data_IF_490397924972
#
_entry.id   IF_490397924972
#
_cell.length_a   1.000
_cell.length_b   1.000
_cell.length_c   1.000
_cell.angle_alpha   90.00
_cell.angle_beta   90.00
_cell.angle_gamma   90.00
#
_symmetry.space_group_name_H-M   'P 1'
#
loop_
_entity.id
_entity.type
_entity.pdbx_description
1 polymer ?
#
# COMPACT_ATOMS: atom_id res chain seq x y z
N UNK A 1 6.33 16.65 16.61
CA UNK A 1 7.77 16.35 16.57
C UNK A 1 7.93 14.58 16.79
N UNK A 2 8.11 14.00 15.63
CA UNK A 2 8.03 12.77 15.31
C UNK A 2 9.38 11.68 15.01
N UNK A 3 9.68 10.96 16.07
CA UNK A 3 10.96 10.24 16.59
C UNK A 3 10.45 8.52 16.91
N UNK A 4 11.24 7.65 15.72
CA UNK A 4 10.98 5.95 15.67
C UNK A 4 12.13 5.66 14.80
N UNK A 5 12.13 4.34 15.41
CA UNK A 5 12.94 3.53 14.67
C UNK A 5 12.17 2.60 13.59
N UNK A 6 12.19 1.50 12.81
CA UNK A 6 11.29 0.45 12.03
C UNK A 6 12.59 -0.39 11.75
N UNK A 7 12.45 -1.71 12.23
CA UNK A 7 13.41 -3.31 11.84
C UNK A 7 12.55 -3.65 10.20
N UNK A 8 13.39 -3.90 9.58
CA UNK A 8 13.25 -4.58 8.69
C UNK A 8 12.28 -5.71 8.71
N UNK A 9 11.44 -5.76 7.90
CA UNK A 9 10.19 -7.06 7.77
C UNK A 9 9.18 -6.28 9.07
N UNK A 10 9.16 -5.24 10.09
CA UNK A 10 8.15 -4.68 10.81
C UNK A 10 6.75 -3.89 9.77
N UNK A 11 5.58 -4.40 10.78
CA UNK A 11 4.33 -4.67 10.14
C UNK A 11 3.81 -3.11 11.59
N UNK A 12 4.01 -1.97 11.24
CA UNK A 12 3.66 -0.98 11.90
C UNK A 12 2.54 -0.10 11.51
N UNK A 13 1.31 -0.51 12.09
CA UNK A 13 0.22 0.12 12.26
C UNK A 13 -0.05 1.97 12.94
N UNK A 14 -0.10 2.76 11.67
CA UNK A 14 -0.50 4.08 12.45
C UNK A 14 -1.77 4.32 12.08
N UNK A 15 -2.61 4.91 13.90
CA UNK A 15 -3.48 5.16 14.27
C UNK A 15 -3.77 6.48 14.72
N UNK A 16 -5.13 7.20 14.86
CA UNK A 16 -5.20 8.26 15.53
C UNK A 16 -6.78 9.01 14.69
N UNK A 17 -6.87 10.24 15.35
CA UNK A 17 -8.02 10.88 14.89
C UNK A 17 -8.03 11.29 13.49
N UNK A 18 -9.02 11.61 13.11
CA UNK A 18 -8.95 12.74 11.60
C UNK A 18 -8.15 13.77 11.86
N UNK A 19 -6.85 14.06 11.14
CA UNK A 19 -6.67 15.43 11.01
C UNK A 19 -4.84 15.07 11.87
N UNK A 20 -4.47 13.79 12.42
CA UNK A 20 -3.62 13.84 13.67
C UNK A 20 -2.57 13.65 12.70
N UNK A 21 -2.26 14.17 11.41
CA UNK A 21 -1.02 13.85 11.05
C UNK A 21 -0.26 12.57 10.14
N UNK A 22 -0.93 11.22 10.20
CA UNK A 22 -1.10 10.21 9.30
C UNK A 22 -0.24 9.79 7.81
N UNK A 23 -1.34 10.91 7.51
CA UNK A 23 -1.26 10.82 5.66
C UNK A 23 0.04 12.03 5.55
N UNK A 24 0.36 13.10 5.98
CA UNK A 24 1.68 13.60 5.89
C UNK A 24 2.82 13.01 6.50
N UNK A 25 2.68 11.99 7.30
CA UNK A 25 3.69 10.98 7.82
C UNK A 25 3.98 10.05 6.65
N UNK A 26 3.09 9.59 6.19
CA UNK A 26 3.08 8.63 4.97
C UNK A 26 3.90 9.32 3.53
N UNK A 27 3.26 10.60 3.10
CA UNK A 27 3.44 11.53 2.07
C UNK A 27 5.08 11.86 2.32
N UNK A 28 5.90 12.13 3.79
CA UNK A 28 7.40 12.54 3.84
C UNK A 28 7.77 10.88 3.78
N UNK A 29 7.24 9.47 4.33
CA UNK A 29 8.36 8.21 3.89
C UNK A 29 8.49 8.24 1.92
N UNK A 30 7.20 8.87 1.47
CA UNK A 30 7.40 9.04 -0.36
C UNK A 30 8.39 10.02 -0.98
N UNK A 31 8.54 11.09 0.11
CA UNK A 31 9.40 12.11 -0.47
C UNK A 31 8.85 12.85 -1.08
N UNK A 32 7.05 12.85 -0.93
CA UNK A 32 6.32 13.96 -1.52
C UNK A 32 6.70 15.30 -1.39
N UNK A 33 7.15 15.37 0.36
CA UNK A 33 7.11 16.46 0.92
C UNK A 33 8.88 16.57 1.48
N UNK A 34 9.82 17.23 1.90
CA UNK A 34 10.89 17.23 2.47
C UNK A 34 10.21 17.61 3.94
N UNK A 35 10.98 16.83 5.03
CA UNK A 35 10.88 17.19 6.07
C UNK A 35 11.37 18.95 6.43
N UNK A 36 10.98 19.66 7.55
CA UNK A 36 11.21 21.17 7.63
C UNK A 36 12.42 20.96 8.69
N UNK A 37 12.58 20.49 9.86
CA UNK A 37 13.88 20.16 9.82
C UNK A 37 13.18 18.45 11.01
N UNK A 38 15.08 17.72 11.13
CA UNK A 38 14.97 16.25 11.16
C UNK A 38 15.69 15.59 10.50
N UNK A 39 15.47 14.32 10.15
CA UNK A 39 15.97 13.22 8.84
C UNK A 39 15.06 12.59 8.85
N UNK A 40 14.87 11.29 7.79
CA UNK A 40 13.86 10.64 7.60
C UNK A 40 15.56 9.35 6.54
N UNK A 41 15.61 8.31 7.41
CA UNK A 41 16.85 7.27 6.94
C UNK A 41 16.50 6.34 6.49
N UNK A 42 16.63 5.42 5.52
CA UNK A 42 16.83 4.38 4.85
C UNK A 42 17.79 3.51 5.08
N UNK A 43 17.64 2.77 5.45
CA UNK A 43 19.45 1.38 6.02
C UNK A 43 20.72 2.59 5.82
N UNK A 44 20.33 3.88 7.43
CA UNK A 44 21.51 4.51 7.46
C UNK A 44 21.30 6.37 6.55
N UNK A 45 20.62 5.99 5.45
CA UNK A 45 20.84 7.00 4.27
C UNK A 45 20.19 7.84 4.31
N UNK A 46 19.86 8.95 4.15
CA UNK A 46 19.14 10.21 4.55
C UNK A 46 18.36 10.31 3.11
N UNK A 47 16.96 10.40 3.14
CA UNK A 47 16.11 9.94 1.92
C UNK A 47 16.28 11.48 1.01
N UNK A 48 16.82 12.79 1.92
CA UNK A 48 17.25 13.46 0.89
C UNK A 48 17.93 13.52 0.16
N UNK A 49 19.28 12.99 0.37
CA UNK A 49 20.53 12.46 -0.74
C UNK A 49 20.19 11.38 -1.72
N UNK A 50 19.10 10.64 -1.38
CA UNK A 50 19.09 9.27 -1.74
C UNK A 50 18.27 9.99 -3.71
N UNK A 51 18.70 9.24 -4.53
CA UNK A 51 18.17 9.48 -5.78
C UNK A 51 16.41 9.27 -5.46
N UNK A 52 15.74 10.74 -6.06
CA UNK A 52 14.64 10.10 -6.01
C UNK A 52 14.06 8.46 -6.93
N UNK A 53 13.61 8.17 -7.74
CA UNK A 53 13.75 7.21 -8.88
C UNK A 53 14.44 6.01 -7.77
N UNK A 54 15.50 6.06 -7.21
CA UNK A 54 15.71 5.06 -6.51
C UNK A 54 14.94 4.74 -5.25
N UNK A 55 14.43 5.77 -4.91
CA UNK A 55 13.65 5.81 -3.46
C UNK A 55 12.57 5.08 -3.99
N UNK A 56 11.60 5.83 -4.49
CA UNK A 56 10.47 5.20 -5.09
C UNK A 56 10.54 4.19 -6.17
N UNK A 57 11.47 3.34 -6.49
CA UNK A 57 11.77 1.84 -6.84
C UNK A 57 11.04 0.84 -5.52
N UNK A 58 11.68 1.51 -4.20
CA UNK A 58 11.66 0.77 -3.26
C UNK A 58 10.58 0.50 -2.76
N UNK A 59 9.61 1.47 -2.56
CA UNK A 59 8.52 2.18 -1.66
C UNK A 59 7.36 2.25 -2.67
N UNK A 60 6.54 1.28 -2.25
CA UNK A 60 4.57 1.25 -2.59
C UNK A 60 3.68 1.96 -1.99
N UNK A 61 2.53 2.44 -2.58
CA UNK A 61 1.71 3.02 -1.95
C UNK A 61 0.23 2.09 -2.56
N UNK A 62 -0.41 1.45 -1.86
CA UNK A 62 -1.51 1.24 -2.35
C UNK A 62 -2.75 2.26 -1.60
N UNK A 63 -3.12 2.96 -2.06
CA UNK A 63 -3.92 3.99 -1.32
C UNK A 63 -5.28 3.68 -1.28
N UNK A 64 -6.29 4.35 -0.17
CA UNK A 64 -7.42 4.06 0.11
C UNK A 64 -8.55 4.28 -1.35
N UNK A 65 -8.25 5.32 -2.17
CA UNK A 65 -9.14 5.30 -3.42
C UNK A 65 -8.27 5.00 -4.41
N UNK A 66 -8.62 4.07 -4.98
CA UNK A 66 -7.73 3.54 -6.41
C UNK A 66 -7.87 4.03 -7.26
N UNK A 67 -6.98 4.43 -7.49
CA UNK A 67 -6.88 5.68 -8.91
C UNK A 67 -6.49 4.33 -10.21
N UNK A 68 -6.75 4.31 -10.86
CA UNK A 68 -6.32 3.46 -12.87
C UNK A 68 -6.41 4.37 -13.34
N UNK A 69 -5.30 4.20 -14.29
CA UNK A 69 -5.76 5.06 -15.76
C UNK A 69 -6.60 4.55 -16.37
N UNK A 70 -6.79 5.72 -17.55
CA UNK A 70 -7.75 4.51 -18.94
C UNK A 70 -6.57 3.80 -19.68
N UNK A 71 -7.19 3.18 -20.10
CA UNK A 71 -6.51 1.76 -20.62
C UNK A 71 -6.90 0.13 -20.42
N UNK A 72 -6.30 -0.73 -20.72
CA UNK A 72 -6.19 -2.17 -20.57
C UNK A 72 -6.21 -2.02 -18.87
N UNK A 73 -6.58 -3.33 -18.65
CA UNK A 73 -5.92 -4.25 -17.07
C UNK A 73 -4.45 -4.21 -17.40
N UNK A 74 -4.29 -4.58 -18.32
CA UNK A 74 -2.56 -4.89 -18.81
C UNK A 74 -1.69 -4.09 -18.62
N UNK A 75 -1.54 -2.68 -19.11
CA UNK A 75 -1.30 -1.80 -19.16
C UNK A 75 -1.65 -0.89 -17.52
N UNK A 76 -2.31 -1.32 -16.59
CA UNK A 76 -2.85 -0.68 -15.44
C UNK A 76 -1.53 -1.42 -14.24
N UNK A 77 -1.33 -2.54 -14.61
CA UNK A 77 -0.55 -3.64 -13.92
C UNK A 77 0.64 -2.89 -14.36
N UNK A 78 0.95 -3.33 -15.55
CA UNK A 78 2.24 -2.64 -15.63
C UNK A 78 3.10 -1.29 -15.58
N UNK A 79 2.26 -0.85 -15.02
CA UNK A 79 2.65 0.33 -14.14
C UNK A 79 3.60 0.56 -13.32
N UNK A 80 3.12 -0.79 -11.95
CA UNK A 80 4.31 -1.27 -11.11
C UNK A 80 5.77 -1.34 -11.76
N UNK A 81 5.75 -2.17 -13.05
CA UNK A 81 7.42 -2.66 -13.94
C UNK A 81 7.06 -2.34 -15.26
N UNK A 82 7.24 -1.54 -16.05
CA UNK A 82 6.91 -1.39 -17.21
C UNK A 82 7.80 -2.69 -18.06
N UNK A 83 8.77 -3.07 -17.95
CA UNK A 83 9.68 -3.68 -18.85
C UNK A 83 9.09 -5.34 -18.28
N UNK A 84 7.97 -5.83 -17.47
CA UNK A 84 7.76 -6.83 -16.60
C UNK A 84 7.05 -8.10 -17.64
N UNK A 85 7.80 -9.26 -17.78
CA UNK A 85 7.17 -10.07 -19.09
C UNK A 85 5.70 -10.55 -18.85
N UNK A 86 4.95 -11.59 -19.56
CA UNK A 86 3.84 -11.49 -19.42
C UNK A 86 3.38 -12.41 -18.04
N UNK A 87 4.69 -13.27 -18.17
CA UNK A 87 4.06 -14.06 -16.51
C UNK A 87 4.29 -13.38 -15.20
N UNK A 88 5.11 -12.74 -15.12
CA UNK A 88 5.42 -11.76 -13.83
C UNK A 88 3.98 -10.71 -13.40
N UNK A 89 3.52 -10.52 -14.43
CA UNK A 89 2.48 -9.71 -14.62
C UNK A 89 1.06 -10.96 -14.54
N UNK A 90 0.80 -11.77 -14.57
CA UNK A 90 -0.02 -12.85 -14.16
C UNK A 90 0.50 -13.47 -12.87
N UNK A 91 1.90 -13.75 -12.66
CA UNK A 91 1.91 -14.08 -11.22
C UNK A 91 1.36 -13.33 -10.06
N UNK A 92 1.90 -11.55 -10.29
CA UNK A 92 1.10 -10.06 -9.80
C UNK A 92 0.25 -10.80 -9.46
N UNK A 93 -1.07 -10.37 -10.60
CA UNK A 93 -2.70 -10.62 -10.62
C UNK A 93 -3.17 -11.91 -9.61
N UNK A 94 -2.43 -12.44 -9.82
CA UNK A 94 -2.62 -14.33 -9.39
C UNK A 94 -2.11 -13.98 -7.85
N UNK A 95 -1.73 -13.67 -7.28
CA UNK A 95 -1.41 -12.73 -5.85
C UNK A 95 -1.94 -12.09 -5.25
N UNK A 96 -2.62 -10.68 -6.24
CA UNK A 96 -3.82 -9.60 -6.05
C UNK A 96 -4.70 -10.03 -5.85
N UNK A 97 -5.55 -12.12 -6.14
CA UNK A 97 -6.79 -12.13 -6.72
C UNK A 97 -7.41 -11.91 -7.26
N UNK A 98 -6.89 -11.26 -8.52
CA UNK A 98 -7.07 -10.29 -9.42
C UNK A 98 -7.22 -11.49 -11.35
N UNK A 99 -6.28 -12.28 -11.17
CA UNK A 99 -6.27 -13.71 -11.97
C UNK A 99 -7.81 -13.84 -12.80
N UNK A 100 -8.42 -14.43 -11.73
CA UNK A 100 -9.85 -14.73 -11.62
C UNK A 100 -10.64 -14.28 -13.04
N UNK A 101 -11.27 -12.77 -12.15
CA UNK A 101 -12.17 -11.60 -12.48
C UNK A 101 -11.72 -11.76 -13.82
N UNK A 102 -10.16 -11.19 -14.04
CA UNK A 102 -9.79 -10.72 -15.60
C UNK A 102 -9.93 -11.73 -16.77
N UNK A 103 -10.05 -13.27 -16.38
CA UNK A 103 -10.46 -13.92 -17.47
C UNK A 103 -11.65 -14.51 -17.66
N UNK A 104 -12.24 -13.88 -16.79
CA UNK A 104 -13.81 -13.84 -17.34
C UNK A 104 -14.26 -13.02 -18.52
N UNK A 105 -13.60 -11.75 -18.03
CA UNK A 105 -13.76 -10.46 -19.24
C UNK A 105 -13.54 -11.36 -20.31
N UNK A 106 -14.40 -10.45 -21.85
CA UNK A 106 -14.02 -11.45 -22.85
C UNK A 106 -12.66 -10.80 -23.17
N UNK A 107 -11.94 -9.74 -23.21
CA UNK A 107 -10.67 -9.84 -23.87
C UNK A 107 -9.87 -9.92 -22.55
N UNK A 108 -9.69 -10.18 -21.40
CA UNK A 108 -9.50 -10.51 -20.23
C UNK A 108 -7.80 -9.69 -20.11
N UNK A 109 -6.45 -9.73 -20.11
CA UNK A 109 -5.89 -8.98 -19.40
C UNK A 109 -5.46 -7.73 -20.54
N UNK A 110 -6.20 -7.64 -22.16
CA UNK A 110 -6.82 -6.48 -23.10
C UNK A 110 -8.15 -6.01 -22.63
N UNK A 111 -8.97 -5.77 -21.38
CA UNK A 111 -10.02 -5.54 -21.23
C UNK A 111 -9.87 -4.08 -21.09
N UNK A 112 -10.56 -3.17 -21.72
CA UNK A 112 -10.26 -1.98 -21.65
C UNK A 112 -11.33 -1.68 -20.11
N UNK A 113 -11.13 -0.69 -19.62
CA UNK A 113 -11.29 -0.48 -17.77
C UNK A 113 -12.36 0.64 -17.69
N UNK A 114 -12.18 1.73 -18.67
CA UNK A 114 -12.50 3.05 -18.95
C UNK A 114 -11.75 3.93 -18.17
N UNK A 115 -12.14 5.53 -18.14
CA UNK A 115 -11.55 6.09 -17.26
C UNK A 115 -11.50 6.05 -15.95
N UNK A 116 -10.46 5.81 -15.13
CA UNK A 116 -11.09 5.56 -13.85
C UNK A 116 -11.59 4.22 -13.21
N UNK A 117 -11.09 3.40 -14.24
CA UNK A 117 -11.73 2.02 -14.17
C UNK A 117 -13.42 1.74 -14.00
N UNK A 118 -14.05 2.64 -13.90
CA UNK A 118 -15.93 3.04 -13.63
C UNK A 118 -16.58 1.51 -14.56
N UNK A 119 -15.71 0.31 -15.29
CA UNK A 119 -16.32 -0.76 -15.27
C UNK A 119 -15.87 -1.64 -14.67
N UNK A 120 -15.07 -1.19 -13.56
CA UNK A 120 -14.74 -2.70 -12.64
C UNK A 120 -15.79 -1.93 -11.08
N UNK A 121 -15.65 -2.90 -10.53
CA UNK A 121 -16.45 -2.87 -9.04
C UNK A 121 -15.31 -2.32 -7.94
N UNK A 122 -15.40 -2.27 -6.72
CA UNK A 122 -14.44 -1.22 -6.27
C UNK A 122 -13.18 -2.12 -5.60
N UNK A 123 -13.60 -3.63 -5.48
CA UNK A 123 -12.98 -4.68 -5.23
C UNK A 123 -12.43 -4.87 -6.42
N UNK A 124 -12.19 -5.18 -7.94
CA UNK A 124 -11.29 -5.45 -8.68
C UNK A 124 -11.01 -4.46 -8.73
N UNK A 125 -11.08 -2.90 -8.69
CA UNK A 125 -10.03 -1.88 -8.46
C UNK A 125 -8.73 -2.12 -7.84
N UNK A 126 -9.30 -1.92 -6.32
CA UNK A 126 -8.18 -2.12 -5.65
C UNK A 126 -7.38 -3.80 -5.64
N UNK A 127 -7.60 -4.95 -6.14
CA UNK A 127 -7.16 -5.98 -6.35
C UNK A 127 -6.17 -5.98 -7.60
N UNK A 128 -6.70 -4.50 -8.79
CA UNK A 128 -5.80 -4.21 -9.88
C UNK A 128 -4.70 -3.46 -9.06
N UNK A 129 -4.43 -2.84 -8.44
CA UNK A 129 -3.74 -1.79 -7.53
C UNK A 129 -3.25 -2.05 -6.73
N UNK A 130 -3.36 -3.52 -6.10
CA UNK A 130 -2.29 -4.28 -5.09
C UNK A 130 -1.58 -5.10 -6.20
N UNK A 131 -2.40 -5.60 -7.70
CA UNK A 131 -1.02 -6.33 -8.56
C UNK A 131 -0.34 -5.71 -8.71
N UNK A 132 -0.60 -4.25 -9.38
CA UNK A 132 0.83 -3.24 -9.62
C UNK A 132 1.50 -2.96 -8.65
N UNK A 133 1.23 -3.32 -7.11
CA UNK A 133 2.20 -3.17 -6.33
C UNK A 133 2.92 -4.07 -5.89
N UNK A 134 2.41 -5.94 -6.00
CA UNK A 134 2.88 -7.05 -6.11
C UNK A 134 4.00 -6.51 -7.26
N UNK A 135 3.65 -6.49 -8.71
CA UNK A 135 4.49 -6.63 -9.92
C UNK A 135 5.88 -5.58 -9.22
N UNK A 136 5.60 -4.41 -8.83
CA UNK A 136 6.80 -3.20 -8.01
C UNK A 136 7.68 -4.16 -7.63
N UNK A 137 6.94 -4.79 -7.00
CA UNK A 137 8.17 -5.77 -5.90
C UNK A 137 8.91 -4.69 -5.07
N UNK A 138 7.97 -3.73 -4.07
CA UNK A 138 9.19 -2.88 -3.09
C UNK A 138 9.47 -3.76 -2.05
N UNK A 139 10.46 -2.96 -1.37
CA UNK A 139 10.80 -3.60 0.31
C UNK A 139 10.12 -2.75 1.59
N UNK A 140 9.74 -1.25 0.73
CA UNK A 140 8.57 -0.69 1.95
C UNK A 140 7.13 -0.98 1.22
N UNK A 141 6.25 -1.09 2.11
CA UNK A 141 4.75 -0.94 1.47
C UNK A 141 4.11 -0.17 2.62
N UNK A 142 2.94 0.78 1.91
CA UNK A 142 2.78 1.86 2.55
C UNK A 142 1.20 1.05 2.07
N UNK A 143 -0.01 1.45 3.06
CA UNK A 143 -0.91 0.64 2.98
C UNK A 143 -1.72 2.41 3.64
N UNK A 144 -3.16 2.41 3.00
CA UNK A 144 -3.76 3.23 3.17
C UNK A 144 -5.11 3.13 3.57
N UNK A 145 -5.73 2.18 4.74
CA UNK A 145 -6.92 1.39 4.69
C UNK A 145 -8.49 2.12 5.00
N UNK A 146 -8.38 2.41 3.40
CA UNK A 146 -9.96 2.86 3.54
C UNK A 146 -10.83 1.84 3.43
N UNK A 147 -12.08 2.35 4.06
CA UNK A 147 -13.32 0.84 4.11
C UNK A 147 -14.48 1.11 3.34
N UNK A 148 -14.41 1.88 2.39
CA UNK A 148 -15.64 2.22 1.87
C UNK A 148 -15.91 0.93 1.21
N UNK A 149 -17.25 0.54 1.38
CA UNK A 149 -18.47 -0.30 1.16
C UNK A 149 -18.35 -1.46 -0.37
N UNK A 150 -17.04 -2.09 0.21
CA UNK A 150 -17.10 -3.43 -0.18
C UNK A 150 -18.32 -4.43 0.31
N UNK A 151 -18.11 -5.52 -0.95
CA UNK A 151 -19.19 -6.96 0.16
C UNK A 151 -17.49 -7.67 0.33
N UNK A 152 -18.41 -8.49 1.35
CA UNK A 152 -17.54 -9.30 2.31
C UNK A 152 -16.92 -9.92 1.56
N UNK A 153 -17.03 -10.89 0.44
CA UNK A 153 -16.11 -11.45 -0.52
C UNK A 153 -15.04 -10.70 -1.04
N UNK A 154 -15.26 -9.91 -1.65
CA UNK A 154 -14.03 -9.13 -1.93
C UNK A 154 -13.36 -8.26 -1.01
N UNK A 155 -13.97 -7.93 0.31
CA UNK A 155 -12.95 -7.90 1.11
C UNK A 155 -11.81 -8.90 1.86
N UNK A 156 -12.24 -10.23 1.97
CA UNK A 156 -11.63 -11.10 2.26
C UNK A 156 -10.69 -11.74 1.28
N UNK A 157 -10.72 -11.83 -0.29
CA UNK A 157 -9.81 -11.84 -1.05
C UNK A 157 -8.60 -10.73 -1.56
N UNK A 158 -8.99 -9.31 -0.95
CA UNK A 158 -8.37 -8.53 -1.04
C UNK A 158 -7.14 -8.34 0.47
N UNK A 159 -7.74 -8.85 2.05
CA UNK A 159 -7.31 -9.06 2.97
C UNK A 159 -6.36 -10.19 2.93
N UNK A 160 -6.66 -11.50 2.43
CA UNK A 160 -5.64 -12.48 2.15
C UNK A 160 -4.65 -12.10 0.94
N UNK A 161 -4.24 -11.21 -0.14
CA UNK A 161 -3.78 -10.80 -0.84
C UNK A 161 -2.54 -10.01 -0.24
N UNK A 162 -2.69 -9.01 0.73
CA UNK A 162 -2.74 -7.95 1.45
C UNK A 162 -1.91 -8.76 2.23
N UNK A 163 -2.51 -9.64 3.35
CA UNK A 163 -1.92 -10.83 4.02
C UNK A 163 -0.26 -10.93 3.40
N UNK A 164 -0.67 -11.75 2.71
CA UNK A 164 0.77 -12.69 1.81
C UNK A 164 1.36 -11.43 1.52
N UNK A 165 1.21 -10.27 0.96
CA UNK A 165 2.06 -9.20 0.03
C UNK A 165 3.15 -8.38 0.77
N UNK A 166 2.39 -8.00 2.68
CA UNK A 166 2.80 -7.56 3.65
C UNK A 166 4.43 -8.56 4.10
N UNK A 167 3.91 -10.00 4.07
CA UNK A 167 5.00 -11.23 4.46
C UNK A 167 6.60 -10.54 3.68
N UNK A 168 7.74 -10.14 5.13
CA UNK A 168 8.88 -10.46 4.54
C UNK A 168 9.48 -8.63 4.47
N UNK A 169 8.00 -7.72 4.20
CA UNK A 169 8.51 -6.39 3.66
C UNK A 169 7.88 -5.65 5.04
N UNK A 170 9.12 -4.67 5.16
CA UNK A 170 8.70 -3.56 6.11
C UNK A 170 7.43 -2.73 5.65
N UNK A 171 6.45 -2.52 6.35
CA UNK A 171 5.02 -1.85 6.14
C UNK A 171 4.40 -1.09 6.86
N UNK A 172 4.05 0.46 6.36
CA UNK A 172 3.25 1.27 7.32
C UNK A 172 1.66 1.68 6.63
N UNK A 173 0.91 0.96 8.02
CA UNK A 173 -0.58 0.80 7.62
C UNK A 173 -1.43 2.18 7.95
N UNK A 174 -1.87 2.94 7.44
CA UNK A 174 -2.96 3.47 8.24
C UNK A 174 -4.07 3.15 8.46
N UNK A 175 -4.46 2.17 9.33
CA UNK A 175 -5.54 1.34 10.25
C UNK A 175 -6.42 2.07 10.62
N UNK A 176 -7.88 1.69 9.82
CA UNK A 176 -9.16 1.79 9.97
C UNK A 176 -9.76 0.69 10.30
N UNK A 177 -9.33 -0.81 10.60
CA UNK A 177 -9.29 -1.87 11.27
C UNK A 177 -8.73 -2.55 12.47
N UNK A 178 -9.81 -2.79 13.20
CA UNK A 178 -9.55 -3.60 14.34
C UNK A 178 -8.24 -5.08 13.87
N UNK A 179 -8.82 -5.70 13.10
CA UNK A 179 -7.84 -6.39 12.67
C UNK A 179 -6.55 -6.40 11.96
N UNK A 180 -6.65 -5.64 11.58
CA UNK A 180 -5.15 -5.01 11.19
C UNK A 180 -4.39 -4.66 12.30
N UNK A 181 -5.33 -3.67 13.07
CA UNK A 181 -4.03 -2.85 14.56
C UNK A 181 -3.92 -4.48 15.29
N UNK A 182 -4.86 -5.53 15.57
CA UNK A 182 -4.26 -6.84 16.32
C UNK A 182 -3.55 -7.22 15.38
N UNK A 183 -2.52 -7.43 13.95
CA UNK A 183 -1.93 -8.48 13.63
C UNK A 183 -0.46 -7.10 13.69
N UNK A 184 -0.68 -6.45 14.06
CA UNK A 184 0.81 -5.10 13.37
C UNK A 184 1.58 -5.07 14.90
N UNK A 185 3.23 -5.85 14.33
CA UNK A 185 3.83 -6.08 15.79
C UNK A 185 4.61 -4.76 16.20
N UNK A 186 3.92 -3.12 15.42
CA UNK A 186 3.88 -2.09 16.56
C UNK A 186 2.47 -1.08 16.42
N UNK A 187 2.54 -0.61 17.31
CA UNK A 187 1.20 0.77 17.10
C UNK A 187 1.76 1.75 17.04
N UNK A 188 1.50 2.56 16.31
CA UNK A 188 1.95 4.25 16.85
C UNK A 188 0.74 4.92 16.69
N UNK A 189 0.52 5.54 18.11
CA UNK A 189 -0.79 6.30 17.97
C UNK A 189 -0.25 7.78 17.69
N UNK A 190 -1.02 8.19 16.77
CA UNK A 190 -0.90 9.69 16.13
C UNK A 190 -2.14 10.77 16.66
N UNK A 191 -1.26 11.57 17.52
CA UNK A 191 -2.34 12.92 17.35
C UNK A 191 -1.86 14.75 17.50
N UNK A 192 -2.42 15.35 16.96
CA UNK A 192 -1.96 16.78 16.66
C UNK A 192 -0.20 16.85 15.98
N UNK A 193 -0.15 15.63 16.04
CA UNK A 193 1.22 15.76 14.56
C UNK A 193 2.29 15.13 15.49
N UNK A 194 2.20 14.28 16.60
CA UNK A 194 3.32 14.11 17.01
C UNK A 194 3.07 12.59 17.80
N UNK A 195 3.50 12.01 18.11
CA UNK A 195 3.58 10.28 18.42
C UNK A 195 3.32 10.09 20.04
N UNK A 196 2.25 10.30 20.29
CA UNK A 196 1.76 9.94 21.78
C UNK A 196 1.85 8.89 22.48
N UNK A 197 1.55 7.74 21.71
CA UNK A 197 1.92 6.12 22.78
C UNK A 197 2.51 5.58 21.43
N UNK A 198 3.33 4.53 22.23
CA UNK A 198 3.27 3.10 20.88
C UNK A 198 4.15 2.20 21.74
N UNK A 199 3.55 0.62 21.13
CA UNK A 199 3.68 -0.47 21.91
C UNK A 199 2.77 -1.28 21.05
N UNK A 200 2.60 -2.71 21.21
CA UNK A 200 1.86 -3.45 20.90
C UNK A 200 0.60 -3.65 21.07
N UNK A 201 -0.77 -4.04 20.62
CA UNK A 201 -2.21 -3.90 20.73
C UNK A 201 -2.74 -4.31 22.42
N UNK A 202 -1.76 -5.23 22.75
CA UNK A 202 -1.68 -5.60 24.13
C UNK A 202 -1.44 -5.23 24.78
N UNK A 203 -0.29 -4.09 24.88
CA UNK A 203 0.14 -3.02 25.95
C UNK A 203 -0.65 -1.73 25.61
N UNK A 204 -1.46 -1.32 24.96
CA UNK A 204 -2.32 -0.22 24.26
C UNK A 204 -3.64 -0.62 25.10
N UNK A 205 -4.36 -1.63 25.79
CA UNK A 205 -5.59 -1.54 26.55
C UNK A 205 -5.65 -1.48 27.89
#
# INVERSE_FOLDING_TARGET
NIKFECSPGEIIAIVGPSGAGKTTLINLLHRFYDPISGSIEIDGNNIKEINLKSLLSQVALVPQETSLFGGTIRENILYGKLEATQNELMEAAKAANAHHFITELSDGYNATIGEKGIKLSGGQRQRLAIARAILKNPRILILDEGTSSLDNQSESLIQEALENFMSFRTTFIIAHRLSTIQHADRILVMDEGEIIEEGKHKDLL
#
